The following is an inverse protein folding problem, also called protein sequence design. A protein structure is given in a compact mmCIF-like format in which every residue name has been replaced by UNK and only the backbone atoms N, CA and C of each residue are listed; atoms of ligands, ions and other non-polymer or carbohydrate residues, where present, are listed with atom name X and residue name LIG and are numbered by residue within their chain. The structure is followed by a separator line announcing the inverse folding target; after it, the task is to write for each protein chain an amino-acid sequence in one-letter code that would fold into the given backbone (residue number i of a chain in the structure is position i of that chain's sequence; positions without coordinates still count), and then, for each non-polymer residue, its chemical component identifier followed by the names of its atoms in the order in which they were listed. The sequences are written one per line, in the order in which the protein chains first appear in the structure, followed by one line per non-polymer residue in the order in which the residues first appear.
data_IF_335184897061
#
_entry.id   IF_335184897061
#
_cell.length_a   1.000
_cell.length_b   1.000
_cell.length_c   1.000
_cell.angle_alpha   90.00
_cell.angle_beta   90.00
_cell.angle_gamma   90.00
#
_symmetry.space_group_name_H-M   'P 1'
#
loop_
_entity.id
_entity.type
_entity.pdbx_description
1 polymer ?
#
# COMPACT_ATOMS: atom_id res chain seq x y z
N UNK A 1 4.36 -27.79 -7.15
CA UNK A 1 3.36 -27.84 -6.08
C UNK A 1 4.73 -27.64 -5.03
N UNK A 2 4.61 -26.40 -4.21
CA UNK A 2 5.14 -26.04 -2.70
C UNK A 2 4.57 -27.23 -1.88
N UNK A 3 4.68 -27.85 -1.05
CA UNK A 3 4.28 -28.92 -0.19
C UNK A 3 4.49 -28.13 0.91
N UNK A 4 3.51 -28.42 1.73
CA UNK A 4 2.80 -27.88 3.21
C UNK A 4 4.48 -28.29 4.04
N UNK A 5 5.02 -28.22 3.76
CA UNK A 5 6.81 -28.63 4.71
C UNK A 5 7.40 -27.09 4.23
N UNK A 6 7.59 -26.73 3.21
CA UNK A 6 8.24 -25.19 3.43
C UNK A 6 7.35 -23.92 3.48
N UNK A 7 5.78 -24.18 3.55
CA UNK A 7 5.32 -23.26 4.30
C UNK A 7 5.13 -23.06 5.44
N UNK A 8 5.69 -24.85 6.43
CA UNK A 8 5.80 -24.38 7.99
C UNK A 8 6.59 -23.84 8.69
N UNK A 9 8.21 -23.24 7.87
CA UNK A 9 8.75 -22.48 8.18
C UNK A 9 8.31 -20.70 8.24
N UNK A 10 7.71 -20.69 7.52
CA UNK A 10 7.33 -19.32 7.06
C UNK A 10 5.78 -18.75 7.97
N UNK A 11 5.11 -19.95 8.28
CA UNK A 11 4.13 -19.67 9.53
C UNK A 11 4.48 -18.86 10.60
N UNK A 12 5.67 -19.31 11.62
CA UNK A 12 6.09 -18.50 12.95
C UNK A 12 6.53 -17.43 12.15
N UNK A 13 6.86 -17.19 11.16
CA UNK A 13 7.79 -15.85 11.00
C UNK A 13 6.54 -14.54 11.54
N UNK A 14 5.86 -14.32 11.51
CA UNK A 14 4.74 -13.19 11.68
C UNK A 14 4.32 -13.28 13.23
N UNK A 15 4.68 -14.32 14.00
CA UNK A 15 4.26 -14.53 15.05
C UNK A 15 5.41 -14.20 16.20
N UNK A 16 7.11 -14.73 15.44
CA UNK A 16 8.33 -14.11 15.98
C UNK A 16 8.49 -12.48 15.61
N UNK A 17 7.86 -11.73 14.35
CA UNK A 17 8.22 -10.51 14.49
C UNK A 17 7.31 -9.50 15.36
N UNK A 18 5.89 -9.27 15.52
CA UNK A 18 5.13 -8.61 16.53
C UNK A 18 5.11 -8.61 17.53
N UNK A 19 6.07 -8.92 18.79
CA UNK A 19 6.11 -9.47 20.19
C UNK A 19 7.03 -8.08 20.31
N UNK A 20 8.01 -7.69 19.32
CA UNK A 20 9.08 -6.42 19.66
C UNK A 20 8.03 -5.55 19.88
N UNK A 21 7.68 -4.89 18.78
CA UNK A 21 6.48 -3.69 19.10
C UNK A 21 5.50 -3.60 19.93
N UNK A 22 5.15 -5.12 20.59
CA UNK A 22 4.18 -4.81 21.54
C UNK A 22 4.87 -4.48 22.56
N UNK A 23 6.00 -5.51 23.19
CA UNK A 23 6.83 -5.32 24.19
C UNK A 23 7.38 -3.75 24.47
N UNK A 24 7.56 -2.99 23.33
CA UNK A 24 7.90 -1.57 23.49
C UNK A 24 6.88 -0.83 23.95
N UNK A 25 5.37 -1.19 23.45
CA UNK A 25 4.25 0.41 23.93
C UNK A 25 4.07 0.52 25.28
N UNK A 26 4.63 -0.45 25.93
CA UNK A 26 4.16 -0.45 27.54
C UNK A 26 5.61 1.02 28.37
N UNK A 27 6.53 0.82 27.44
CA UNK A 27 7.91 1.27 27.51
C UNK A 27 7.73 3.07 28.34
N UNK A 28 7.15 3.57 27.07
CA UNK A 28 6.81 4.81 27.32
C UNK A 28 6.57 5.06 28.46
N UNK A 29 5.59 4.51 28.73
CA UNK A 29 4.49 5.06 30.13
C UNK A 29 4.89 4.44 31.62
N UNK A 30 6.02 3.98 31.36
CA UNK A 30 6.52 3.73 32.93
C UNK A 30 7.87 4.59 32.87
N UNK A 31 8.30 4.64 32.19
CA UNK A 31 9.62 5.42 31.81
C UNK A 31 9.56 7.40 31.95
N UNK A 32 8.65 7.56 30.95
CA UNK A 32 8.67 9.01 30.52
C UNK A 32 7.99 9.95 31.68
N UNK A 33 8.37 11.14 31.87
CA UNK A 33 7.95 12.44 32.44
C UNK A 33 6.06 12.42 32.03
N UNK A 34 5.22 11.94 33.33
CA UNK A 34 3.97 12.31 33.00
C UNK A 34 3.72 14.01 33.21
N UNK A 35 3.77 14.53 31.90
CA UNK A 35 2.98 15.87 32.19
C UNK A 35 1.50 16.10 31.98
N UNK A 36 0.65 16.50 33.15
CA UNK A 36 -1.11 16.60 33.14
C UNK A 36 -1.96 17.53 32.44
N UNK A 37 -0.98 18.43 31.96
CA UNK A 37 -1.49 19.73 31.41
C UNK A 37 -2.76 19.38 30.33
N UNK A 38 -3.59 20.25 30.47
CA UNK A 38 -4.63 20.23 29.35
C UNK A 38 -4.33 20.52 28.15
N UNK A 39 -3.19 20.86 27.72
CA UNK A 39 -3.08 21.27 26.37
C UNK A 39 -2.38 20.01 25.74
N UNK A 40 -2.07 19.26 26.36
CA UNK A 40 -0.89 18.13 26.00
C UNK A 40 -2.47 17.35 25.24
N UNK A 41 -3.67 17.31 25.39
CA UNK A 41 -4.74 16.74 25.17
C UNK A 41 -5.52 17.47 23.78
N UNK A 42 -4.87 18.57 23.65
CA UNK A 42 -5.22 20.00 22.13
C UNK A 42 -4.47 19.35 21.00
N UNK A 43 -4.80 19.62 20.05
CA UNK A 43 -4.63 19.44 18.46
C UNK A 43 -3.31 20.56 18.80
N UNK A 44 -2.14 19.49 17.83
CA UNK A 44 -1.34 20.93 17.61
C UNK A 44 -1.49 21.79 16.10
N UNK A 45 -1.61 23.38 16.80
CA UNK A 45 -1.79 24.36 16.28
C UNK A 45 -1.10 25.54 16.46
N UNK A 46 0.37 25.24 16.68
CA UNK A 46 1.53 26.26 17.11
C UNK A 46 1.28 26.99 17.90
N UNK A 47 0.49 26.39 19.07
CA UNK A 47 0.55 26.87 20.32
C UNK A 47 -1.09 28.06 20.60
N UNK A 48 -2.00 28.02 18.97
CA UNK A 48 -3.21 28.51 18.81
C UNK A 48 -4.58 27.52 19.21
N UNK A 49 -5.36 27.93 19.78
CA UNK A 49 -6.48 27.02 19.57
C UNK A 49 -6.96 26.35 18.54
N UNK A 50 -7.46 25.24 18.31
CA UNK A 50 -8.13 24.79 17.22
C UNK A 50 -9.06 25.25 17.02
N UNK A 51 -9.46 26.18 15.96
CA UNK A 51 -10.54 27.17 15.67
C UNK A 51 -11.19 26.53 14.23
N UNK A 52 -12.19 25.78 14.09
CA UNK A 52 -12.89 25.54 12.59
C UNK A 52 -13.41 24.09 12.86
N UNK A 53 -14.35 24.00 11.97
CA UNK A 53 -14.42 22.12 11.71
C UNK A 53 -13.23 21.04 10.94
N UNK A 54 -13.24 20.39 11.64
CA UNK A 54 -11.80 19.36 11.59
C UNK A 54 -12.24 18.40 9.81
N UNK A 55 -13.74 18.98 9.66
CA UNK A 55 -14.19 18.34 7.84
C UNK A 55 -13.81 19.65 6.67
N UNK A 56 -12.23 19.16 6.40
CA UNK A 56 -11.99 18.93 5.26
C UNK A 56 -12.33 18.05 4.43
N UNK A 57 -12.90 18.53 2.76
CA UNK A 57 -12.85 18.14 1.99
C UNK A 57 -11.61 17.19 1.53
N UNK A 58 -11.78 15.36 1.70
CA UNK A 58 -10.50 15.21 0.62
C UNK A 58 -10.69 15.26 -0.72
N UNK A 59 -9.62 15.83 -1.22
CA UNK A 59 -9.00 16.22 -2.72
C UNK A 59 -9.52 14.70 -3.68
N UNK A 60 -10.34 14.69 -4.62
CA UNK A 60 -10.19 13.80 -5.34
C UNK A 60 -8.90 13.30 -5.96
N UNK A 61 -7.80 14.10 -6.13
CA UNK A 61 -6.74 13.42 -6.85
C UNK A 61 -6.09 12.34 -5.68
N UNK A 62 -6.62 12.26 -4.25
CA UNK A 62 -5.40 10.90 -3.83
C UNK A 62 -6.40 10.01 -4.46
N UNK A 63 -7.78 9.76 -4.42
CA UNK A 63 -8.32 8.70 -5.08
C UNK A 63 -7.69 8.60 -6.76
N UNK A 64 -7.02 9.16 -7.48
CA UNK A 64 -6.24 8.76 -8.61
C UNK A 64 -5.16 8.30 -8.19
N UNK A 65 -4.55 8.90 -7.30
CA UNK A 65 -3.31 8.73 -7.10
C UNK A 65 -3.18 7.06 -6.38
N UNK A 66 -4.00 6.59 -5.50
CA UNK A 66 -4.16 4.82 -5.21
C UNK A 66 -5.00 4.33 -6.49
N UNK A 67 -5.70 4.72 -7.29
CA UNK A 67 -6.11 3.67 -8.09
C UNK A 67 -5.42 3.31 -9.15
N UNK A 68 -4.25 4.48 -9.76
CA UNK A 68 -3.64 4.31 -10.96
C UNK A 68 -2.78 3.18 -10.78
N UNK A 69 -2.05 2.92 -9.14
CA UNK A 69 -0.67 1.82 -9.28
C UNK A 69 -1.69 0.11 -9.03
N UNK A 70 -2.81 0.39 -8.48
CA UNK A 70 -4.01 -0.52 -8.02
C UNK A 70 -4.27 -1.54 -9.66
N UNK A 71 -4.41 -0.50 -10.89
CA UNK A 71 -5.14 -1.49 -11.92
C UNK A 71 -4.29 -2.15 -12.65
N UNK A 72 -2.85 -1.78 -13.00
CA UNK A 72 -1.58 -2.48 -13.26
C UNK A 72 -1.77 -3.80 -12.24
N UNK A 73 -1.77 -3.49 -10.74
CA UNK A 73 -1.55 -5.15 -9.25
C UNK A 73 -2.45 -6.13 -10.17
N UNK A 74 -3.77 -6.28 -10.81
CA UNK A 74 -4.46 -7.20 -10.92
C UNK A 74 -4.41 -7.59 -12.45
N UNK A 75 -3.38 -6.97 -13.27
CA UNK A 75 -3.03 -7.74 -14.50
C UNK A 75 -1.51 -8.73 -14.11
N UNK A 76 -1.10 -8.52 -13.24
CA UNK A 76 0.36 -9.06 -12.87
C UNK A 76 -0.13 -10.54 -11.91
N UNK A 77 -1.46 -10.46 -11.72
CA UNK A 77 -1.83 -11.70 -10.98
C UNK A 77 -2.48 -12.60 -12.48
N UNK A 78 -3.13 -12.03 -13.23
CA UNK A 78 -3.72 -12.94 -14.21
C UNK A 78 -2.15 -13.14 -15.16
N UNK A 79 -1.09 -12.35 -14.99
CA UNK A 79 0.19 -12.80 -15.89
C UNK A 79 1.01 -14.38 -15.09
N UNK A 80 0.74 -14.10 -13.97
CA UNK A 80 1.36 -15.60 -13.28
C UNK A 80 1.03 -16.65 -13.58
N UNK A 81 -0.28 -17.17 -14.19
CA UNK A 81 -0.65 -18.69 -14.49
C UNK A 81 -0.04 -18.85 -15.80
N UNK A 82 0.63 -17.82 -16.40
CA UNK A 82 1.10 -17.72 -17.96
C UNK A 82 2.74 -17.72 -17.83
N UNK A 83 3.10 -17.30 -17.25
CA UNK A 83 4.11 -17.47 -16.40
C UNK A 83 4.66 -18.65 -16.04
N UNK A 84 3.65 -19.28 -15.45
CA UNK A 84 4.19 -20.52 -14.60
C UNK A 84 3.94 -22.13 -15.61
N UNK A 85 3.46 -21.92 -16.90
CA UNK A 85 2.92 -22.49 -17.85
C UNK A 85 3.62 -22.07 -19.53
N UNK A 86 4.51 -21.41 -19.37
CA UNK A 86 4.51 -20.55 -20.51
C UNK A 86 5.59 -21.62 -21.66
N UNK A 87 6.21 -22.86 -21.13
CA UNK A 87 6.57 -23.69 -21.94
C UNK A 87 5.79 -24.91 -22.30
N UNK A 88 4.42 -24.40 -22.28
CA UNK A 88 3.31 -25.12 -22.66
C UNK A 88 2.33 -24.77 -22.89
N UNK A 89 2.30 -23.11 -23.09
CA UNK A 89 1.07 -22.30 -23.54
C UNK A 89 1.07 -21.93 -25.34
N UNK A 90 2.44 -21.96 -26.04
CA UNK A 90 2.59 -21.69 -27.18
C UNK A 90 2.74 -20.33 -27.49
N UNK A 91 2.69 -19.91 -29.07
CA UNK A 91 2.89 -18.62 -29.15
C UNK A 91 1.17 -17.51 -29.01
N UNK A 92 0.37 -18.65 -28.92
CA UNK A 92 -1.27 -17.74 -28.90
C UNK A 92 -1.08 -17.41 -27.30
N UNK A 93 -0.49 -18.09 -26.24
CA UNK A 93 -0.91 -17.29 -25.27
C UNK A 93 0.03 -16.15 -25.00
N UNK A 94 1.33 -16.50 -25.67
CA UNK A 94 2.52 -15.12 -25.48
C UNK A 94 1.62 -13.99 -25.93
N UNK A 95 1.20 -14.00 -27.12
CA UNK A 95 0.18 -12.94 -28.03
C UNK A 95 -0.87 -12.38 -26.64
N UNK A 96 -1.46 -12.68 -25.92
CA UNK A 96 -2.58 -12.97 -24.83
C UNK A 96 -2.00 -12.10 -23.69
N UNK A 97 -0.60 -12.66 -23.25
CA UNK A 97 0.07 -12.08 -22.00
C UNK A 97 0.58 -10.69 -22.44
N UNK A 98 1.35 -10.82 -23.45
CA UNK A 98 1.43 -9.32 -24.17
C UNK A 98 0.65 -8.26 -24.35
N UNK A 99 -0.66 -8.42 -25.01
CA UNK A 99 -1.46 -7.89 -25.11
C UNK A 99 -2.37 -7.40 -23.17
N UNK A 100 -2.48 -8.20 -22.50
CA UNK A 100 -2.41 -8.16 -20.99
C UNK A 100 -1.37 -7.29 -20.65
N UNK A 101 -0.06 -7.13 -20.78
CA UNK A 101 0.60 -6.33 -20.16
C UNK A 101 0.96 -4.74 -21.06
N UNK A 102 0.39 -5.15 -22.38
CA UNK A 102 0.42 -3.69 -23.26
C UNK A 102 -0.82 -2.50 -22.93
N UNK A 103 -1.96 -3.00 -22.80
CA UNK A 103 -3.33 -2.22 -22.11
C UNK A 103 -3.30 -1.01 -21.09
N UNK A 104 -2.44 -1.79 -19.94
CA UNK A 104 -2.44 -1.09 -18.44
C UNK A 104 -0.71 -0.15 -18.54
N UNK A 105 -0.32 -0.60 -19.65
CA UNK A 105 1.35 -0.02 -19.64
C UNK A 105 0.60 1.87 -20.14
N UNK A 106 0.06 1.61 -21.53
CA UNK A 106 -0.95 2.37 -22.28
C UNK A 106 -1.49 3.05 -21.30
N UNK A 107 -2.05 2.71 -20.52
CA UNK A 107 -3.33 3.48 -19.62
C UNK A 107 -2.88 4.06 -18.39
N UNK A 108 -1.25 3.50 -18.16
CA UNK A 108 -0.97 4.36 -17.05
C UNK A 108 0.37 5.16 -17.59
N UNK A 109 0.88 5.13 -18.71
CA UNK A 109 1.31 6.53 -19.59
C UNK A 109 0.93 7.67 -19.80
N UNK A 110 -0.59 7.12 -20.12
CA UNK A 110 -1.59 8.35 -20.11
C UNK A 110 -1.76 9.25 -18.98
N UNK A 111 -2.27 8.25 -18.07
CA UNK A 111 -2.93 9.07 -16.47
C UNK A 111 -1.75 10.06 -16.15
N UNK A 112 -0.39 9.63 -16.51
CA UNK A 112 0.56 10.25 -16.40
C UNK A 112 0.79 11.43 -17.03
N UNK A 113 0.76 11.02 -17.81
CA UNK A 113 0.49 12.68 -19.10
C UNK A 113 -0.77 13.54 -18.56
N UNK A 114 -2.06 13.01 -18.31
CA UNK A 114 -2.83 13.67 -18.14
C UNK A 114 -2.76 14.44 -16.54
N UNK A 115 -1.65 14.08 -15.73
CA UNK A 115 -1.42 15.18 -14.73
C UNK A 115 -2.23 14.05 -12.99
N UNK A 116 -2.35 12.97 -13.51
CA UNK A 116 -3.36 12.02 -13.17
C UNK A 116 -1.93 11.94 -11.39
N UNK A 117 -0.83 11.75 -11.60
CA UNK A 117 0.18 11.26 -10.42
C UNK A 117 1.08 12.61 -10.41
N UNK A 118 0.65 14.01 -10.81
CA UNK A 118 1.26 15.18 -10.72
C UNK A 118 0.90 15.75 -9.19
N UNK A 119 2.68 15.67 -8.14
CA UNK A 119 2.75 15.82 -7.21
C UNK A 119 2.96 17.62 -6.65
N UNK A 120 2.19 18.47 -7.27
CA UNK A 120 2.62 20.11 -7.52
C UNK A 120 1.72 21.13 -8.30
N UNK A 121 0.07 20.91 -7.71
CA UNK A 121 -0.24 22.45 -7.69
C UNK A 121 -0.18 23.37 -5.99
#
# INVERSE_FOLDING_TARGET
MLSILEYNPLLPSPLTASPAPLAAYPIPGTVAPVSGGPEKFLGYESGMESMGDTRTQFQIRYYMFASVPVAPDVETVSLHPWATSFRESGVSAFTEASTSVAIPIVGSVYARRKGALERSQ
#
